data_IF_735945431869
#
_entry.id   IF_735945431869
#
_cell.length_a   1.000
_cell.length_b   1.000
_cell.length_c   1.000
_cell.angle_alpha   90.00
_cell.angle_beta   90.00
_cell.angle_gamma   90.00
#
_symmetry.space_group_name_H-M   'P 1'
#
loop_
_entity.id
_entity.type
_entity.pdbx_description
1 polymer ?
#
# COMPACT_ATOMS: atom_id res chain seq x y z
N UNK A 1 -9.79 7.72 -21.09
CA UNK A 1 -9.02 7.00 -22.48
C UNK A 1 -8.01 6.21 -21.93
N UNK A 2 -7.11 6.11 -21.08
CA UNK A 2 -5.83 5.45 -20.77
C UNK A 2 -6.41 3.94 -20.32
N UNK A 3 -7.36 3.92 -20.21
CA UNK A 3 -8.17 1.81 -19.81
C UNK A 3 -7.97 1.78 -21.77
N UNK A 4 -8.71 2.45 -22.31
CA UNK A 4 -8.96 1.92 -23.51
C UNK A 4 -7.60 1.33 -24.27
N UNK A 5 -6.46 2.98 -24.13
CA UNK A 5 -5.30 2.39 -24.78
C UNK A 5 -4.19 1.68 -24.01
N UNK A 6 -4.42 1.18 -22.57
CA UNK A 6 -3.99 0.15 -22.08
C UNK A 6 -4.42 -1.28 -22.44
N UNK A 7 -5.94 -1.37 -22.38
CA UNK A 7 -6.60 -2.80 -23.14
C UNK A 7 -6.09 -2.86 -24.74
N UNK A 8 -5.88 -1.98 -25.05
CA UNK A 8 -4.75 -2.49 -26.92
C UNK A 8 -3.67 -2.95 -26.77
N UNK A 9 -2.81 -2.67 -25.64
CA UNK A 9 -1.91 -3.15 -25.78
C UNK A 9 -1.80 -4.34 -25.04
N UNK A 10 -2.06 -4.86 -24.14
CA UNK A 10 -2.39 -6.10 -23.15
C UNK A 10 -3.03 -6.06 -21.97
N UNK A 11 -4.08 -7.01 -22.14
CA UNK A 11 -5.19 -7.15 -21.20
C UNK A 11 -4.44 -7.88 -19.79
N UNK A 12 -3.72 -7.55 -19.26
CA UNK A 12 -3.33 -7.78 -17.75
C UNK A 12 -3.95 -7.77 -16.97
N UNK A 13 -3.94 -8.47 -15.16
CA UNK A 13 -5.05 -7.95 -14.24
C UNK A 13 -4.99 -6.08 -14.13
N UNK A 14 -5.81 -5.42 -13.71
CA UNK A 14 -5.36 -4.28 -12.93
C UNK A 14 -6.42 -4.74 -11.51
N UNK A 15 -5.31 -3.57 -11.07
CA UNK A 15 -4.99 -3.44 -9.66
C UNK A 15 -5.59 -2.54 -9.00
N UNK A 16 -6.36 -2.50 -7.81
CA UNK A 16 -7.26 -1.48 -6.87
C UNK A 16 -6.50 -1.46 -5.56
N UNK A 17 -6.52 -0.57 -5.04
CA UNK A 17 -5.92 -0.32 -3.65
C UNK A 17 -7.16 0.45 -2.70
N UNK A 18 -8.37 -0.50 -1.91
CA UNK A 18 -8.88 0.03 -1.34
C UNK A 18 -8.42 0.02 -0.04
N UNK A 19 -7.37 -0.55 0.64
CA UNK A 19 -6.60 -0.74 1.58
C UNK A 19 -7.56 -1.47 2.84
N UNK A 20 -9.27 -1.04 2.65
CA UNK A 20 -9.66 -1.03 3.83
C UNK A 20 -11.07 -1.71 2.46
N UNK A 21 -11.86 -2.73 3.86
CA UNK A 21 -12.76 -3.22 3.39
C UNK A 21 -14.44 -2.11 3.70
N UNK A 22 -14.25 -1.54 4.65
CA UNK A 22 -15.20 -0.49 5.28
C UNK A 22 -15.02 0.79 4.80
N UNK A 23 -15.72 1.32 4.27
CA UNK A 23 -15.65 3.05 3.98
C UNK A 23 -15.31 3.61 5.60
N UNK A 24 -15.71 3.42 6.80
CA UNK A 24 -15.10 3.89 7.84
C UNK A 24 -13.73 4.12 7.92
N UNK A 25 -13.23 2.67 8.09
CA UNK A 25 -11.73 2.59 7.73
C UNK A 25 -10.89 2.92 7.06
N UNK A 26 -11.71 2.94 5.95
CA UNK A 26 -10.72 3.66 4.92
C UNK A 26 -10.85 5.45 4.78
N UNK A 27 -11.72 6.13 5.72
CA UNK A 27 -11.57 7.28 6.37
C UNK A 27 -10.62 7.94 7.31
N UNK A 28 -10.88 6.58 8.06
CA UNK A 28 -9.37 6.65 9.68
C UNK A 28 -8.48 6.63 8.67
N UNK A 29 -7.77 5.89 7.78
CA UNK A 29 -6.55 5.87 6.95
C UNK A 29 -6.38 7.06 5.93
N UNK A 30 -7.44 7.91 5.78
CA UNK A 30 -7.45 8.99 4.88
C UNK A 30 -7.19 8.58 3.60
N UNK A 31 -7.72 7.38 3.12
CA UNK A 31 -7.62 7.36 1.80
C UNK A 31 -8.26 7.67 0.79
N UNK A 32 -9.64 8.23 1.17
CA UNK A 32 -9.99 8.89 -0.30
C UNK A 32 -10.95 8.02 -1.44
N UNK A 33 -10.79 7.12 -0.89
CA UNK A 33 -11.22 6.09 -1.70
C UNK A 33 -13.07 5.71 -1.22
N UNK A 34 -13.99 5.94 -1.84
CA UNK A 34 -15.24 5.66 -1.89
C UNK A 34 -15.67 4.14 -2.78
N UNK A 35 -16.67 3.71 -1.89
CA UNK A 35 -17.01 2.38 -2.79
C UNK A 35 -17.56 2.22 -4.12
N UNK A 36 -18.21 3.91 -3.92
CA UNK A 36 -19.22 4.19 -5.00
C UNK A 36 -18.43 3.88 -6.07
N UNK A 37 -17.06 5.17 -6.09
CA UNK A 37 -16.42 4.98 -7.03
C UNK A 37 -15.57 3.85 -7.13
N UNK A 38 -15.17 3.01 -6.79
CA UNK A 38 -14.40 1.80 -6.72
C UNK A 38 -14.83 1.06 -7.52
N UNK A 39 -16.55 0.61 -7.25
CA UNK A 39 -17.47 0.09 -7.99
C UNK A 39 -17.39 0.40 -9.57
N UNK A 40 -17.72 1.85 -9.45
CA UNK A 40 -17.47 2.67 -11.33
C UNK A 40 -16.21 2.37 -11.54
N UNK A 41 -14.83 2.48 -11.14
CA UNK A 41 -14.05 1.88 -11.70
C UNK A 41 -13.94 0.32 -12.08
N UNK A 42 -14.38 -0.44 -11.54
CA UNK A 42 -14.20 -1.79 -11.82
C UNK A 42 -15.41 -1.93 -12.85
N UNK A 43 -16.41 -1.45 -12.64
CA UNK A 43 -17.34 -1.43 -14.07
C UNK A 43 -16.53 -0.97 -15.16
N UNK A 44 -15.72 -0.02 -15.38
CA UNK A 44 -15.41 0.81 -16.57
C UNK A 44 -13.81 -0.22 -16.92
N UNK A 45 -13.36 -0.96 -16.07
CA UNK A 45 -12.49 -2.28 -16.54
C UNK A 45 -12.92 -2.97 -17.03
N UNK A 46 -14.25 -3.94 -16.56
CA UNK A 46 -14.80 -4.68 -17.29
C UNK A 46 -15.37 -4.43 -18.66
N UNK A 47 -16.10 -3.26 -18.66
CA UNK A 47 -16.61 -2.40 -20.17
C UNK A 47 -15.52 -2.57 -21.18
N UNK A 48 -13.96 -2.05 -20.71
CA UNK A 48 -12.89 -2.10 -21.34
C UNK A 48 -12.19 -3.49 -21.64
N UNK A 49 -13.17 -4.36 -21.15
CA UNK A 49 -12.79 -5.87 -21.45
C UNK A 49 -11.51 -6.69 -20.61
N UNK A 50 -11.29 -6.51 -19.20
CA UNK A 50 -10.62 -6.76 -18.29
C UNK A 50 -11.58 -7.74 -17.40
N UNK A 51 -11.17 -9.13 -17.57
CA UNK A 51 -12.14 -10.43 -16.77
C UNK A 51 -11.51 -10.16 -15.04
N UNK A 52 -9.82 -9.77 -14.79
CA UNK A 52 -10.10 -9.87 -13.36
C UNK A 52 -9.79 -8.60 -12.78
N UNK A 53 -9.78 -8.84 -11.29
CA UNK A 53 -9.19 -7.54 -10.97
C UNK A 53 -8.66 -7.61 -9.55
N UNK A 54 -7.02 -6.97 -8.95
CA UNK A 54 -6.88 -7.40 -7.80
C UNK A 54 -7.20 -6.51 -7.02
N UNK A 55 -7.56 -6.68 -5.72
CA UNK A 55 -7.65 -5.86 -4.55
C UNK A 55 -6.96 -5.85 -3.63
N UNK A 56 -6.12 -4.68 -3.15
CA UNK A 56 -5.11 -4.53 -2.01
C UNK A 56 -5.93 -4.06 -0.53
N UNK A 57 -5.75 -5.17 -0.02
CA UNK A 57 -6.16 -4.69 1.49
C UNK A 57 -5.51 -4.83 2.59
N UNK A 58 -5.18 -3.95 3.99
CA UNK A 58 -4.35 -4.48 5.47
C UNK A 58 -5.46 -4.47 6.26
N UNK A 59 -5.23 -5.26 6.99
CA UNK A 59 -5.53 -5.95 8.25
C UNK A 59 -4.77 -5.40 9.08
N UNK A 60 -5.34 -5.76 10.34
CA UNK A 60 -4.71 -5.03 12.23
C UNK A 60 -4.67 -3.49 11.95
N UNK A 61 -5.50 -2.90 11.03
CA UNK A 61 -5.59 -1.40 11.15
C UNK A 61 -6.11 -0.82 12.24
N UNK A 62 -5.63 0.94 12.77
CA UNK A 62 -5.74 1.16 13.94
C UNK A 62 -7.54 1.12 13.69
N UNK A 63 -7.87 0.95 15.29
CA UNK A 63 -9.57 0.93 15.20
C UNK A 63 -10.54 0.04 14.33
N UNK A 64 -9.35 -0.97 13.79
CA UNK A 64 -10.55 -2.21 12.94
C UNK A 64 -10.85 -2.80 13.91
N UNK A 65 -12.39 -3.46 13.63
CA UNK A 65 -13.15 -4.30 14.36
C UNK A 65 -13.59 -5.71 13.32
N UNK A 66 -14.41 -6.42 13.84
CA UNK A 66 -14.43 -7.59 13.41
C UNK A 66 -15.41 -7.23 11.83
N UNK A 67 -16.30 -6.43 11.91
CA UNK A 67 -17.03 -5.37 10.87
C UNK A 67 -16.40 -5.28 9.59
N UNK A 68 -15.09 -4.38 10.13
CA UNK A 68 -14.21 -3.84 8.71
C UNK A 68 -13.68 -5.14 7.83
N UNK A 69 -14.03 -6.51 8.55
CA UNK A 69 -12.66 -7.69 8.15
C UNK A 69 -14.10 -8.10 7.04
N UNK A 70 -15.52 -8.26 7.87
CA UNK A 70 -16.53 -9.29 6.98
C UNK A 70 -16.44 -7.91 5.75
N UNK A 71 -16.18 -6.38 6.00
CA UNK A 71 -16.66 -5.48 4.66
C UNK A 71 -15.16 -5.89 3.60
N UNK A 72 -14.24 -6.92 3.61
CA UNK A 72 -13.15 -7.02 2.61
C UNK A 72 -14.09 -7.85 1.78
N UNK A 73 -14.63 -9.06 2.32
CA UNK A 73 -15.23 -10.29 1.58
C UNK A 73 -16.45 -9.50 0.83
N UNK A 74 -17.70 -8.78 1.50
CA UNK A 74 -18.53 -8.14 0.89
C UNK A 74 -18.29 -6.94 -0.20
N UNK A 75 -17.07 -6.30 -0.47
CA UNK A 75 -16.42 -5.42 -1.09
C UNK A 75 -16.34 -6.38 -2.41
N UNK A 76 -15.41 -7.29 -2.14
CA UNK A 76 -15.25 -8.29 -3.00
C UNK A 76 -16.21 -8.88 -4.01
N UNK A 77 -17.29 -9.11 -3.46
CA UNK A 77 -18.70 -9.85 -3.70
C UNK A 77 -19.30 -8.48 -4.60
N UNK A 78 -19.09 -7.11 -4.25
CA UNK A 78 -19.56 -6.52 -5.02
C UNK A 78 -18.71 -6.14 -6.03
N UNK A 79 -17.52 -6.23 -5.95
CA UNK A 79 -16.60 -5.84 -7.18
C UNK A 79 -16.78 -6.99 -8.24
N UNK A 80 -17.17 -8.06 -7.89
CA UNK A 80 -17.57 -8.81 -8.40
C UNK A 80 -18.69 -9.24 -9.30
N UNK A 81 -19.44 -8.77 -8.65
CA UNK A 81 -20.75 -8.62 -9.91
C UNK A 81 -20.87 -7.07 -9.91
N UNK A 82 -20.16 -6.38 -10.35
CA UNK A 82 -20.11 -4.74 -10.61
C UNK A 82 -20.65 -4.79 -11.98
N UNK A 83 -20.19 -5.80 -12.91
CA UNK A 83 -21.24 -5.89 -14.73
C UNK A 83 -22.43 -6.18 -14.50
N UNK A 84 -23.35 -6.56 -13.57
CA UNK A 84 -24.81 -6.53 -13.49
C UNK A 84 -25.41 -7.81 -13.42
N UNK A 85 -26.79 -7.56 -12.88
CA UNK A 85 -26.99 -9.11 -13.41
C UNK A 85 -27.09 -9.56 -15.03
N UNK A 86 -26.72 -10.96 -15.06
CA UNK A 86 -26.85 -11.70 -15.98
C UNK A 86 -25.72 -11.34 -17.09
N UNK A 87 -24.00 -10.86 -16.97
CA UNK A 87 -23.36 -10.73 -16.79
C UNK A 87 -22.31 -11.36 -16.60
N UNK A 88 -21.26 -11.97 -17.34
CA UNK A 88 -20.10 -12.94 -16.98
C UNK A 88 -19.44 -12.17 -15.58
N UNK A 89 -19.26 -12.85 -14.12
CA UNK A 89 -18.44 -12.57 -13.02
C UNK A 89 -17.53 -12.23 -13.40
N UNK A 90 -16.80 -11.02 -12.98
CA UNK A 90 -15.32 -10.66 -12.72
C UNK A 90 -14.43 -11.91 -11.73
N UNK A 91 -13.17 -12.13 -12.10
CA UNK A 91 -12.19 -12.73 -10.99
C UNK A 91 -12.01 -11.76 -9.81
N UNK A 92 -12.26 -11.98 -8.79
CA UNK A 92 -12.02 -10.55 -8.06
C UNK A 92 -11.00 -11.42 -6.99
N UNK A 93 -9.26 -11.06 -7.19
CA UNK A 93 -8.35 -10.99 -6.23
C UNK A 93 -8.36 -10.49 -4.67
N UNK A 94 -8.64 -11.08 -3.60
CA UNK A 94 -8.64 -9.91 -2.53
C UNK A 94 -6.40 -10.33 -2.26
N UNK A 95 -5.79 -9.44 -2.28
CA UNK A 95 -4.53 -9.32 -1.52
C UNK A 95 -4.30 -9.03 -0.24
N UNK A 96 -4.24 -9.40 0.77
CA UNK A 96 -4.31 -9.46 2.14
C UNK A 96 -2.70 -8.89 2.90
N UNK A 97 -2.24 -7.90 3.12
CA UNK A 97 -1.21 -7.84 3.88
C UNK A 97 -1.20 -7.20 5.47
N UNK A 98 -0.97 -7.43 6.48
CA UNK A 98 -1.01 -7.13 8.12
C UNK A 98 -0.31 -5.29 7.69
N UNK A 99 -1.05 -4.55 8.35
CA UNK A 99 -0.77 -3.64 8.70
C UNK A 99 0.69 -3.25 9.36
N UNK A 100 1.69 -2.72 9.05
CA UNK A 100 2.85 -2.07 10.04
C UNK A 100 3.11 -0.67 10.19
N UNK A 101 2.79 -0.46 11.37
CA UNK A 101 3.00 1.21 11.81
C UNK A 101 4.61 1.70 11.08
N UNK A 102 4.38 2.87 10.53
CA UNK A 102 6.12 3.36 10.09
C UNK A 102 6.10 4.44 10.43
N UNK A 103 7.15 4.70 10.97
CA UNK A 103 7.93 6.09 11.40
C UNK A 103 7.62 6.92 10.42
N UNK A 104 7.35 8.50 11.54
CA UNK A 104 7.34 9.92 10.76
C UNK A 104 5.55 9.35 10.13
N UNK A 105 4.70 8.80 10.22
CA UNK A 105 3.29 8.50 10.17
C UNK A 105 2.54 8.89 11.44
N UNK A 106 1.21 9.48 10.90
CA UNK A 106 -0.17 9.39 11.66
C UNK A 106 0.01 8.06 13.13
N UNK A 107 0.03 6.91 12.96
CA UNK A 107 -0.07 5.34 13.37
C UNK A 107 1.52 4.96 14.02
N UNK A 108 2.70 6.28 13.96
CA UNK A 108 3.78 5.23 14.46
C UNK A 108 3.91 4.99 15.71
N UNK A 109 2.80 5.55 16.33
CA UNK A 109 2.56 5.50 17.95
C UNK A 109 2.11 4.13 18.25
N UNK A 110 0.86 3.59 17.24
CA UNK A 110 -0.46 2.72 16.84
C UNK A 110 0.86 1.26 17.05
N UNK A 111 0.04 0.07 18.11
CA UNK A 111 0.62 -1.02 18.30
C UNK A 111 0.84 -2.02 16.70
N UNK A 112 1.40 -3.18 16.49
CA UNK A 112 1.18 -3.80 15.39
C UNK A 112 0.74 -4.80 15.99
N UNK A 113 -0.37 -5.54 15.09
CA UNK A 113 -1.37 -6.82 15.67
C UNK A 113 -0.56 -7.60 16.05
N UNK A 114 -0.87 -8.76 16.79
CA UNK A 114 0.25 -10.15 17.38
C UNK A 114 0.49 -11.09 15.72
N UNK A 115 0.74 -11.83 16.06
CA UNK A 115 0.67 -13.09 15.03
C UNK A 115 -0.18 -13.71 15.01
N UNK A 116 -0.64 -14.11 15.96
CA UNK A 116 -1.93 -14.65 16.24
C UNK A 116 -2.86 -14.00 15.88
N UNK A 117 -3.20 -12.55 16.25
CA UNK A 117 -4.05 -12.07 15.69
C UNK A 117 -4.47 -12.12 13.87
N UNK A 118 -3.10 -11.90 13.33
CA UNK A 118 -3.15 -12.22 11.84
C UNK A 118 -3.73 -13.41 11.32
N UNK A 119 -3.26 -14.62 12.09
CA UNK A 119 -3.48 -15.83 11.73
C UNK A 119 -4.87 -16.03 11.96
N UNK A 120 -5.50 -15.46 12.87
CA UNK A 120 -6.97 -15.77 13.21
C UNK A 120 -7.73 -15.04 11.99
N UNK A 121 -7.53 -13.80 11.87
CA UNK A 121 -8.05 -12.68 10.69
C UNK A 121 -7.71 -13.32 9.32
N UNK A 122 -6.64 -14.20 8.78
CA UNK A 122 -6.69 -14.40 7.53
C UNK A 122 -7.19 -16.10 7.70
N UNK A 123 -7.33 -16.63 8.73
CA UNK A 123 -8.03 -17.75 8.63
C UNK A 123 -9.91 -17.63 8.43
N UNK A 124 -9.97 -16.72 9.08
CA UNK A 124 -11.61 -16.00 8.77
C UNK A 124 -11.92 -15.59 7.50
N UNK A 125 -10.97 -14.70 7.25
CA UNK A 125 -10.99 -14.47 5.12
C UNK A 125 -10.88 -15.99 4.27
N UNK A 126 -9.79 -16.76 4.83
CA UNK A 126 -9.64 -18.35 3.78
C UNK A 126 -11.51 -18.94 3.98
N UNK A 127 -11.91 -19.33 5.24
CA UNK A 127 -13.32 -20.09 5.29
C UNK A 127 -14.32 -18.83 4.20
N UNK A 128 -14.47 -17.57 4.76
CA UNK A 128 -15.10 -16.70 3.51
C UNK A 128 -14.90 -17.34 2.30
N UNK A 129 -13.70 -16.62 1.98
CA UNK A 129 -13.38 -16.87 0.27
C UNK A 129 -13.80 -18.28 0.05
N UNK A 130 -13.70 -19.30 0.44
CA UNK A 130 -13.62 -20.79 0.07
C UNK A 130 -15.15 -20.98 -0.85
N UNK A 131 -16.18 -20.20 0.10
CA UNK A 131 -17.88 -20.57 -0.74
C UNK A 131 -18.08 -19.82 -1.86
N UNK A 132 -16.60 -18.58 -1.73
CA UNK A 132 -17.35 -17.90 -2.90
C UNK A 132 -16.99 -18.04 -3.95
N UNK A 133 -17.40 -18.07 -5.39
CA UNK A 133 -17.18 -18.20 -6.70
C UNK A 133 -16.62 -17.24 -7.45
N UNK A 134 -15.81 -16.97 -7.96
CA UNK A 134 -14.87 -16.09 -8.64
C UNK A 134 -14.15 -15.29 -7.52
N UNK A 135 -13.95 -15.84 -6.48
CA UNK A 135 -13.24 -14.70 -5.59
C UNK A 135 -11.72 -15.76 -5.03
N UNK A 136 -10.80 -15.30 -5.07
CA UNK A 136 -9.84 -15.62 -4.64
C UNK A 136 -9.30 -14.69 -3.75
N UNK A 137 -8.31 -15.60 -2.50
CA UNK A 137 -8.10 -14.47 -1.37
C UNK A 137 -6.01 -15.00 -1.63
N UNK A 138 -5.33 -14.22 -1.50
CA UNK A 138 -3.67 -13.63 -1.57
C UNK A 138 -3.70 -13.16 -0.16
N UNK A 139 -2.41 -13.58 0.51
CA UNK A 139 -1.96 -12.82 1.94
C UNK A 139 -0.95 -12.67 1.80
N UNK A 140 0.39 -12.30 2.80
CA UNK A 140 1.31 -11.94 2.79
C UNK A 140 1.91 -13.01 4.14
N UNK A 141 2.75 -13.45 3.89
CA UNK A 141 3.18 -14.48 5.16
C UNK A 141 3.23 -13.39 6.55
N UNK A 142 2.39 -14.00 7.64
CA UNK A 142 2.36 -13.13 9.14
C UNK A 142 3.66 -13.23 9.68
N UNK A 143 4.66 -14.21 9.91
CA UNK A 143 5.95 -13.98 10.08
C UNK A 143 6.88 -13.04 9.33
N UNK A 144 6.55 -12.87 7.91
CA UNK A 144 7.38 -11.89 7.88
C UNK A 144 6.96 -10.56 7.65
N UNK A 145 5.41 -10.01 8.12
CA UNK A 145 5.19 -8.79 8.48
C UNK A 145 5.62 -8.53 9.77
N UNK A 146 5.22 -9.62 10.45
CA UNK A 146 5.34 -9.61 12.00
C UNK A 146 7.04 -9.09 11.94
N UNK A 147 8.00 -9.82 11.45
CA UNK A 147 9.70 -9.34 11.42
C UNK A 147 10.16 -7.52 10.95
N UNK A 148 8.85 -7.61 9.87
CA UNK A 148 9.37 -6.23 9.16
C UNK A 148 8.73 -5.03 10.82
N UNK A 149 7.79 -5.22 11.05
CA UNK A 149 7.46 -4.87 12.49
C UNK A 149 8.43 -4.31 13.08
N UNK A 150 9.31 -5.77 13.48
CA UNK A 150 10.27 -5.21 14.89
C UNK A 150 11.20 -4.64 14.32
N UNK A 151 11.78 -5.22 13.18
CA UNK A 151 13.12 -4.17 12.59
C UNK A 151 12.82 -3.02 12.23
N UNK A 152 11.55 -2.41 11.73
CA UNK A 152 10.92 -1.21 11.53
C UNK A 152 10.79 -0.29 12.31
N UNK A 153 10.77 -0.79 13.57
CA UNK A 153 10.37 0.00 14.65
C UNK A 153 11.65 -0.05 16.09
N UNK A 154 12.42 -0.78 15.96
CA UNK A 154 13.36 -1.19 16.98
C UNK A 154 13.98 -0.16 16.35
N UNK A 155 15.02 0.22 18.03
CA UNK A 155 16.10 1.25 17.93
C UNK A 155 17.34 0.41 17.71
N UNK A 156 18.31 0.97 18.03
CA UNK A 156 19.85 0.49 17.42
C UNK A 156 20.12 -1.19 18.41
N UNK A 157 19.74 -1.34 19.35
CA UNK A 157 19.81 -2.96 20.06
C UNK A 157 19.79 -3.65 18.70
N UNK A 158 18.74 -3.98 17.87
CA UNK A 158 18.64 -4.51 16.59
C UNK A 158 20.01 -5.06 15.77
N UNK A 159 20.97 -4.37 15.91
CA UNK A 159 22.20 -4.25 14.97
C UNK A 159 22.64 -6.00 15.74
N UNK A 160 22.57 -5.97 17.17
CA UNK A 160 22.89 -7.47 17.48
C UNK A 160 22.09 -8.89 17.51
N UNK A 161 20.87 -8.24 17.07
CA UNK A 161 20.07 -9.73 16.33
C UNK A 161 20.12 -9.57 15.07
N UNK A 162 20.66 -8.95 13.95
CA UNK A 162 20.30 -9.23 13.21
C UNK A 162 21.39 -9.54 13.12
N UNK A 163 22.94 -9.18 13.49
CA UNK A 163 24.44 -10.04 13.14
C UNK A 163 23.80 -11.86 13.79
N UNK A 164 23.43 -11.61 14.61
CA UNK A 164 23.41 -13.09 15.22
C UNK A 164 22.46 -14.06 14.62
N UNK A 165 20.89 -13.65 13.98
CA UNK A 165 20.24 -13.86 13.05
C UNK A 165 21.16 -14.40 11.27
N UNK A 166 21.92 -13.54 11.39
CA UNK A 166 22.33 -13.93 10.17
C UNK A 166 23.50 -14.80 10.60
N UNK A 167 24.46 -15.11 11.69
CA UNK A 167 25.04 -16.09 11.99
C UNK A 167 24.38 -17.31 12.01
N UNK A 168 22.74 -17.17 12.72
CA UNK A 168 22.33 -19.21 12.32
C UNK A 168 21.60 -19.18 10.85
N UNK A 169 22.40 -18.21 9.99
CA UNK A 169 21.96 -18.79 8.40
C UNK A 169 20.50 -17.69 8.36
N UNK A 170 20.34 -17.02 8.84
CA UNK A 170 18.73 -16.15 8.26
C UNK A 170 19.55 -15.20 7.19
N UNK A 171 19.89 -15.50 5.90
CA UNK A 171 20.24 -15.02 4.79
C UNK A 171 19.16 -15.12 4.11
N UNK A 172 18.77 -13.76 3.02
CA UNK A 172 17.54 -13.99 2.32
C UNK A 172 16.28 -13.84 2.39
N UNK A 173 16.41 -13.15 3.89
CA UNK A 173 15.29 -13.15 4.56
C UNK A 173 13.77 -12.67 4.04
N UNK A 174 14.45 -12.10 2.80
CA UNK A 174 12.87 -11.33 1.99
C UNK A 174 11.87 -12.27 1.21
N UNK A 175 12.85 -13.14 0.90
CA UNK A 175 12.22 -14.53 0.19
C UNK A 175 11.62 -15.44 0.83
N UNK A 176 10.33 -16.06 0.33
CA UNK A 176 9.65 -16.93 0.98
C UNK A 176 10.57 -18.36 1.29
N UNK A 177 10.90 -18.62 0.35
CA UNK A 177 11.69 -20.07 0.25
C UNK A 177 12.63 -19.68 1.05
N UNK A 178 13.47 -18.74 1.37
CA UNK A 178 14.39 -18.85 2.84
C UNK A 178 14.06 -18.25 3.80
N UNK A 179 12.98 -17.99 4.28
CA UNK A 179 12.53 -17.02 5.12
C UNK A 179 12.22 -18.46 5.88
N UNK A 180 12.71 -18.05 7.60
CA UNK A 180 12.52 -18.49 8.69
C UNK A 180 12.62 -17.60 10.31
N UNK A 181 11.50 -17.60 10.83
CA UNK A 181 11.47 -16.47 11.38
C UNK A 181 12.41 -16.84 13.15
N UNK A 182 12.37 -18.04 13.38
CA UNK A 182 12.86 -19.04 14.18
C UNK A 182 14.63 -18.61 14.41
N UNK A 183 15.19 -18.14 13.91
CA UNK A 183 16.74 -17.25 14.10
C UNK A 183 16.51 -16.40 14.36
N UNK A 184 15.15 -15.33 14.01
CA UNK A 184 15.10 -13.95 14.47
C UNK A 184 14.73 -14.31 15.92
N UNK A 185 13.37 -14.94 16.58
CA UNK A 185 13.24 -15.13 18.17
C UNK A 185 14.33 -15.52 18.73
N UNK A 186 15.23 -16.60 18.03
CA UNK A 186 16.11 -17.32 19.10
C UNK A 186 17.26 -15.75 19.49
N UNK A 187 17.47 -14.92 18.59
CA UNK A 187 18.60 -14.17 18.28
C UNK A 187 17.73 -13.05 19.00
N UNK A 188 16.90 -12.83 18.59
CA UNK A 188 15.93 -11.54 20.04
C UNK A 188 16.01 -12.18 22.01
N UNK A 189 15.66 -13.39 22.01
CA UNK A 189 15.37 -14.07 23.00
C UNK A 189 17.32 -14.10 23.94
N UNK A 190 18.04 -14.08 22.91
CA UNK A 190 19.90 -14.38 23.35
C UNK A 190 20.25 -13.06 23.38
N UNK A 191 19.66 -11.43 22.88
CA UNK A 191 20.21 -10.43 23.26
C UNK A 191 19.26 -9.86 24.29
N UNK A 192 17.87 -10.52 25.33
CA UNK A 192 17.39 -10.13 26.27
C UNK A 192 16.35 -9.17 25.91
N UNK A 193 15.73 -9.49 24.73
CA UNK A 193 14.88 -8.33 23.92
C UNK A 193 13.56 -9.57 23.43
N UNK A 194 12.57 -8.97 23.62
CA UNK A 194 10.97 -9.52 22.47
C UNK A 194 10.39 -8.56 21.42
N UNK A 195 10.09 -9.31 21.39
CA UNK A 195 9.24 -8.70 19.61
C UNK A 195 8.20 -7.49 20.16
N UNK A 196 7.48 -7.75 21.08
CA UNK A 196 6.53 -7.10 21.84
C UNK A 196 7.00 -5.57 22.11
N UNK A 197 8.39 -5.73 22.72
CA UNK A 197 9.13 -4.06 23.26
C UNK A 197 9.05 -3.24 21.84
N UNK A 198 8.97 -3.56 20.42
CA UNK A 198 8.85 -3.01 19.49
C UNK A 198 7.81 -3.00 18.49
N UNK A 199 7.13 -3.71 18.17
CA UNK A 199 5.74 -3.82 17.88
C UNK A 199 4.47 -3.49 18.66
N UNK A 200 4.73 -3.09 19.90
CA UNK A 200 3.93 -2.86 21.09
C UNK A 200 3.15 -1.12 20.69
N UNK A 201 2.36 -0.75 21.24
CA UNK A 201 1.63 0.65 21.64
C UNK A 201 2.90 1.32 22.36
N UNK A 202 3.44 2.91 21.90
CA UNK A 202 4.01 3.40 22.43
C UNK A 202 3.35 4.82 23.19
N UNK A 203 3.67 5.65 24.29
CA UNK A 203 3.18 6.54 24.24
C UNK A 203 3.32 8.02 23.92
N UNK A 204 2.42 8.30 23.72
CA UNK A 204 2.62 9.75 22.31
C UNK A 204 3.55 10.81 23.14
N UNK A 205 4.13 10.76 24.15
CA UNK A 205 4.98 11.83 24.82
C UNK A 205 6.15 11.24 24.80
N UNK A 206 6.40 9.92 25.04
CA UNK A 206 7.50 8.86 24.84
C UNK A 206 8.32 9.50 23.68
N UNK A 207 10.13 9.67 23.85
CA UNK A 207 10.60 9.71 22.57
C UNK A 207 10.75 8.14 21.73
N UNK A 208 10.82 8.67 20.44
CA UNK A 208 10.71 7.00 19.23
C UNK A 208 12.30 7.22 18.79
N UNK A 209 12.52 6.00 18.32
CA UNK A 209 13.82 5.57 18.28
C UNK A 209 14.46 6.05 17.11
N UNK A 210 13.40 6.74 15.90
CA UNK A 210 13.59 7.86 15.25
C UNK A 210 13.23 9.44 15.16
N UNK A 211 13.37 9.92 16.14
CA UNK A 211 13.07 11.43 16.63
C UNK A 211 14.22 12.14 16.16
N UNK A 212 15.67 11.50 15.79
CA UNK A 212 16.97 12.19 15.93
C UNK A 212 17.08 12.35 14.17
N UNK A 213 16.01 11.78 13.24
CA UNK A 213 16.03 11.58 11.80
C UNK A 213 14.76 12.90 11.56
N UNK A 214 14.83 14.23 11.05
CA UNK A 214 14.02 15.38 10.12
C UNK A 214 13.42 15.25 9.07
N UNK A 215 12.06 13.53 9.05
CA UNK A 215 11.37 14.05 7.79
C UNK A 215 10.57 15.16 7.54
N UNK A 216 11.14 16.01 7.86
CA UNK A 216 10.11 17.26 7.22
C UNK A 216 8.75 17.65 7.81
N UNK A 217 8.43 16.71 8.85
CA UNK A 217 6.79 16.43 8.85
C UNK A 217 6.82 16.77 10.65
N UNK A 218 5.97 17.74 11.40
CA UNK A 218 6.17 17.50 12.45
C UNK A 218 5.24 16.71 13.35
N UNK A 219 5.98 16.65 15.09
CA UNK A 219 5.26 15.81 15.79
C UNK A 219 3.70 16.23 15.74
N UNK A 220 3.81 17.30 16.02
CA UNK A 220 2.30 17.81 16.54
C UNK A 220 1.43 17.72 15.43
N UNK A 221 1.63 18.16 14.05
CA UNK A 221 1.07 17.45 13.01
C UNK A 221 0.36 15.88 12.81
N UNK A 222 1.42 14.85 13.25
CA UNK A 222 1.27 13.78 13.58
C UNK A 222 0.34 13.22 14.18
N UNK A 223 0.52 13.77 15.61
CA UNK A 223 -0.46 13.96 16.60
C UNK A 223 -1.92 14.67 16.72
N UNK A 224 -2.00 15.34 16.01
CA UNK A 224 -3.25 16.23 15.52
C UNK A 224 -4.12 15.32 14.08
N UNK A 225 -3.35 14.75 13.60
CA UNK A 225 -3.83 13.76 12.43
C UNK A 225 -4.29 12.28 12.77
N UNK A 226 -3.45 11.97 13.94
CA UNK A 226 -3.82 10.72 14.65
C UNK A 226 -5.23 11.37 15.19
N UNK A 227 -5.18 12.25 15.78
CA UNK A 227 -6.67 12.42 16.72
C UNK A 227 -8.10 12.59 15.72
N UNK A 228 -7.74 13.03 14.30
CA UNK A 228 -8.57 13.38 13.37
C UNK A 228 -8.67 12.23 12.50
N UNK A 229 -7.99 11.08 12.41
CA UNK A 229 -8.45 9.42 11.92
C UNK A 229 -9.08 8.90 12.95
N UNK A 230 -9.26 9.11 14.33
CA UNK A 230 -9.78 7.85 15.30
C UNK A 230 -11.00 8.80 15.74
N UNK A 231 -11.23 10.04 15.60
CA UNK A 231 -12.53 11.00 15.38
C UNK A 231 -13.52 10.76 13.94
N UNK A 232 -12.80 10.29 13.23
CA UNK A 232 -13.16 9.91 11.64
C UNK A 232 -13.33 11.01 10.18
N UNK A 233 -12.68 12.06 10.67
CA UNK A 233 -12.56 13.21 10.18
C UNK A 233 -11.41 12.85 8.82
N UNK A 234 -12.15 13.23 7.93
CA UNK A 234 -11.00 13.01 6.62
C UNK A 234 -10.37 14.53 7.04
N UNK A 235 -8.75 14.35 6.43
CA UNK A 235 -8.01 15.32 6.13
C UNK A 235 -7.51 15.63 4.80
N UNK A 236 -8.05 16.93 4.33
CA UNK A 236 -7.92 17.66 2.99
C UNK A 236 -6.32 17.06 2.10
N UNK A 237 -6.17 17.33 0.91
CA UNK A 237 -5.04 17.26 0.54
C UNK A 237 -4.79 19.09 0.29
N UNK A 238 -3.69 19.39 0.21
CA UNK A 238 -2.91 20.35 1.07
C UNK A 238 -2.92 21.29 -0.53
N UNK A 239 -2.76 20.56 -1.44
CA UNK A 239 -2.74 20.90 -2.84
C UNK A 239 -3.95 22.02 -3.19
N UNK A 240 -5.18 21.73 -2.56
CA UNK A 240 -6.66 22.08 -3.29
C UNK A 240 -7.49 22.66 -1.84
N UNK A 241 -6.67 22.61 -0.63
CA UNK A 241 -7.00 23.26 0.56
C UNK A 241 -6.16 23.76 1.21
N UNK A 242 -6.79 24.60 2.54
CA UNK A 242 -6.02 25.17 3.39
C UNK A 242 -4.62 24.86 3.69
N UNK A 243 -3.54 24.96 3.17
CA UNK A 243 -2.50 24.65 4.45
C UNK A 243 -2.59 23.98 5.89
N UNK A 244 -1.92 23.01 6.28
CA UNK A 244 -1.92 22.64 7.10
C UNK A 244 -0.63 22.83 8.39
N UNK A 245 -0.06 23.32 7.95
CA UNK A 245 1.01 23.33 8.72
C UNK A 245 1.94 22.24 8.98
N UNK A 246 2.11 21.27 8.53
CA UNK A 246 2.81 19.59 9.04
C UNK A 246 4.46 20.06 8.60
N UNK A 247 4.79 21.24 8.63
CA UNK A 247 6.21 21.30 8.27
C UNK A 247 6.86 21.00 7.41
N UNK A 248 6.79 20.13 6.48
CA UNK A 248 7.76 19.72 4.99
C UNK A 248 7.60 20.67 3.59
N UNK A 249 6.91 21.79 3.59
CA UNK A 249 7.02 22.94 3.61
C UNK A 249 7.83 24.16 3.89
N UNK A 250 8.66 24.50 3.45
CA UNK A 250 9.09 26.19 4.22
C UNK A 250 8.35 27.18 3.84
N UNK A 251 6.60 27.62 4.31
CA UNK A 251 6.23 28.33 4.33
C UNK A 251 5.95 29.56 4.96
N UNK A 252 6.37 30.37 5.18
CA UNK A 252 6.16 31.83 5.83
C UNK A 252 5.04 32.17 5.28
N UNK A 253 4.49 32.06 4.02
CA UNK A 253 3.30 32.56 3.91
C UNK A 253 1.96 31.08 4.03
N UNK A 254 1.88 30.55 4.50
CA UNK A 254 0.77 29.51 4.73
C UNK A 254 0.39 28.65 3.58
N UNK A 255 0.99 28.59 2.40
CA UNK A 255 0.71 28.28 0.89
C UNK A 255 1.11 27.02 0.37
N UNK A 256 0.41 25.80 0.05
CA UNK A 256 1.59 24.50 -0.27
C UNK A 256 2.26 25.31 -1.72
N UNK A 257 3.36 24.50 -1.08
CA UNK A 257 4.83 24.67 -2.44
C UNK A 257 4.33 23.49 -3.62
N UNK A 258 3.44 22.57 -3.05
CA UNK A 258 3.00 21.18 -4.19
C UNK A 258 2.09 21.79 -5.37
N UNK A 259 2.32 21.54 -6.50
CA UNK A 259 1.92 21.55 -8.16
C UNK A 259 0.45 21.10 -7.65
N UNK A 260 -0.62 22.35 -8.16
CA UNK A 260 -1.58 22.18 -8.19
C UNK A 260 -2.25 21.20 -9.64
N UNK A 261 -3.03 20.40 -9.40
CA UNK A 261 -4.18 20.10 -11.00
C UNK A 261 -4.38 21.23 -11.78
N UNK A 262 -4.65 21.37 -13.18
CA UNK A 262 -5.10 22.83 -13.69
C UNK A 262 -6.48 22.18 -13.49
N UNK A 263 -7.60 23.74 -13.04
CA UNK A 263 -8.92 23.37 -13.91
C UNK A 263 -9.44 22.58 -12.43
N UNK A 264 -8.86 22.98 -10.98
CA UNK A 264 -9.25 22.56 -9.64
C UNK A 264 -9.78 23.87 -9.05
N UNK A 265 -10.80 24.36 -8.84
CA UNK A 265 -10.56 25.81 -7.66
C UNK A 265 -10.01 25.65 -6.65
N UNK A 266 -9.45 26.86 -5.79
CA UNK A 266 -9.47 26.91 -4.52
C UNK A 266 -10.71 26.82 -3.79
N UNK A 267 -10.38 26.38 -2.70
CA UNK A 267 -11.25 25.10 -1.97
C UNK A 267 -12.06 23.76 -2.73
N UNK A 268 -11.42 23.53 -3.60
CA UNK A 268 -12.11 22.16 -3.85
C UNK A 268 -11.43 21.13 -3.75
N UNK A 269 -11.94 20.19 -2.84
CA UNK A 269 -11.38 19.03 -2.08
C UNK A 269 -11.29 17.29 -3.29
N UNK A 270 -10.27 17.26 -3.36
CA UNK A 270 -10.12 15.84 -4.30
C UNK A 270 -11.12 15.09 -4.25
N UNK A 271 -11.22 14.99 -2.78
CA UNK A 271 -12.24 13.98 -1.79
C UNK A 271 -13.23 14.22 -1.59
N UNK A 272 -13.97 15.68 -2.02
CA UNK A 272 -15.11 15.75 -1.13
C UNK A 272 -16.31 16.17 -2.86
N UNK A 273 -15.29 16.23 -3.79
CA UNK A 273 -15.55 16.12 -5.25
C UNK A 273 -16.58 14.51 -5.33
N UNK A 274 -17.83 14.53 -5.74
CA UNK A 274 -18.46 13.63 -5.97
C UNK A 274 -18.27 13.02 -7.21
N UNK A 275 -18.18 12.01 -7.85
CA UNK A 275 -17.92 10.92 -8.95
C UNK A 275 -18.07 11.65 -10.01
N UNK A 276 -19.16 12.37 -10.36
CA UNK A 276 -19.46 12.88 -12.11
C UNK A 276 -18.45 14.57 -11.86
N UNK A 277 -17.86 15.13 -10.89
CA UNK A 277 -16.95 15.97 -11.60
C UNK A 277 -15.51 15.61 -10.75
N UNK A 278 -15.24 14.35 -10.22
CA UNK A 278 -14.11 13.75 -10.45
C UNK A 278 -13.64 13.59 -12.15
N UNK A 279 -14.58 12.85 -12.36
CA UNK A 279 -14.77 12.21 -14.26
C UNK A 279 -14.90 13.30 -14.79
N UNK A 280 -14.98 14.67 -14.95
CA UNK A 280 -14.91 15.75 -15.48
C UNK A 280 -13.87 16.36 -15.57
N UNK A 281 -13.01 16.28 -14.27
CA UNK A 281 -11.65 16.75 -13.91
C UNK A 281 -10.51 15.54 -14.62
N UNK A 282 -10.42 14.74 -14.73
CA UNK A 282 -10.20 13.94 -15.49
C UNK A 282 -9.89 13.49 -16.76
N UNK A 283 -10.84 14.40 -17.50
CA UNK A 283 -11.43 13.98 -19.08
C UNK A 283 -10.74 15.11 -19.54
N UNK A 284 -10.59 16.30 -18.71
CA UNK A 284 -9.86 17.61 -19.37
C UNK A 284 -8.51 17.54 -19.82
N UNK A 285 -8.37 17.80 -21.10
CA UNK A 285 -6.86 17.46 -21.57
C UNK A 285 -6.24 18.52 -21.18
N UNK A 286 -5.30 18.21 -20.53
CA UNK A 286 -3.85 18.53 -19.88
C UNK A 286 -3.71 19.85 -21.07
N UNK A 287 -3.79 20.92 -21.45
CA UNK A 287 -3.59 21.57 -22.71
C UNK A 287 -2.92 23.16 -21.97
N UNK A 288 -1.32 23.35 -22.77
CA UNK A 288 -0.74 24.47 -22.32
C UNK A 288 -1.89 25.57 -22.85
N UNK A 289 -1.15 26.68 -22.79
CA UNK A 289 -1.65 28.43 -22.72
C UNK A 289 -2.08 28.52 -23.96
N UNK A 290 -1.70 27.39 -25.22
CA UNK A 290 -1.52 27.71 -26.64
C UNK A 290 -2.92 26.73 -27.05
N UNK A 291 -3.50 25.96 -26.16
CA UNK A 291 -4.34 24.90 -26.84
C UNK A 291 -3.64 23.44 -26.90
N UNK A 292 -1.94 23.01 -26.56
CA UNK A 292 -1.59 21.76 -26.41
C UNK A 292 -1.46 21.07 -25.78
N UNK A 293 -1.48 19.64 -26.09
CA UNK A 293 -1.52 18.56 -25.22
C UNK A 293 -0.10 18.60 -24.06
N UNK A 294 -0.17 18.82 -22.84
CA UNK A 294 1.23 18.69 -22.48
C UNK A 294 0.94 17.38 -21.84
N UNK A 295 2.15 16.81 -22.78
CA UNK A 295 2.49 15.47 -22.56
C UNK A 295 3.29 14.83 -21.63
N UNK A 296 3.24 15.53 -20.55
CA UNK A 296 4.62 15.59 -19.26
C UNK A 296 3.92 14.49 -18.08
N UNK A 297 2.59 13.88 -18.40
CA UNK A 297 1.82 13.72 -16.58
C UNK A 297 1.77 11.92 -16.76
N UNK A 298 1.96 11.52 -18.07
CA UNK A 298 2.00 9.93 -18.35
C UNK A 298 2.85 9.10 -17.91
N UNK A 299 4.27 9.38 -17.42
CA UNK A 299 5.06 8.64 -16.96
C UNK A 299 5.39 8.17 -15.66
N UNK A 300 5.06 8.85 -14.83
CA UNK A 300 5.14 8.57 -13.08
C UNK A 300 4.14 7.48 -12.50
N UNK A 301 3.18 7.49 -13.29
CA UNK A 301 2.21 6.20 -12.27
C UNK A 301 2.22 5.23 -13.42
N UNK A 302 2.74 5.19 -14.70
CA UNK A 302 3.05 4.05 -15.59
C UNK A 302 4.32 3.25 -15.15
N UNK A 303 5.02 4.02 -14.68
CA UNK A 303 6.41 3.45 -13.89
C UNK A 303 6.05 2.43 -12.68
N UNK A 304 5.07 2.62 -11.34
CA UNK A 304 4.30 2.46 -10.36
C UNK A 304 3.92 0.94 -11.10
N UNK A 305 3.24 1.02 -12.09
CA UNK A 305 2.45 -0.07 -12.57
C UNK A 305 3.31 -1.40 -13.28
N UNK A 306 4.54 -1.18 -13.83
CA UNK A 306 5.45 -2.10 -14.58
C UNK A 306 6.07 -2.79 -13.72
N UNK A 307 6.81 -2.26 -12.54
CA UNK A 307 7.39 -2.61 -11.62
C UNK A 307 7.03 -3.91 -10.71
N UNK A 308 5.63 -4.24 -10.85
CA UNK A 308 4.85 -5.09 -9.91
C UNK A 308 4.89 -6.56 -10.87
N UNK A 309 4.80 -6.08 -12.74
CA UNK A 309 5.14 -7.38 -13.59
C UNK A 309 5.81 -7.90 -13.65
N UNK A 310 7.25 -7.28 -13.58
CA UNK A 310 8.57 -8.15 -13.87
C UNK A 310 8.84 -8.87 -12.44
N UNK A 311 8.30 -8.61 -11.03
CA UNK A 311 8.60 -9.33 -10.22
C UNK A 311 7.91 -10.98 -10.21
N UNK A 312 6.68 -10.71 -10.78
CA UNK A 312 5.62 -12.02 -11.45
C UNK A 312 6.44 -12.95 -11.92
N UNK A 313 7.07 -12.22 -13.42
CA UNK A 313 7.65 -13.27 -14.46
C UNK A 313 9.03 -14.01 -14.09
N UNK A 314 9.67 -13.23 -13.28
CA UNK A 314 10.79 -13.86 -12.84
C UNK A 314 11.21 -14.97 -11.94
N UNK A 315 9.92 -15.38 -10.76
CA UNK A 315 9.67 -16.17 -10.03
C UNK A 315 8.82 -17.40 -11.12
N UNK A 316 8.35 -17.29 -12.09
CA UNK A 316 7.50 -18.31 -13.24
C UNK A 316 8.95 -19.04 -14.12
N UNK A 317 10.27 -18.31 -14.34
CA UNK A 317 11.28 -19.06 -14.91
C UNK A 317 11.94 -19.45 -13.85
N UNK A 318 11.95 -18.98 -12.61
CA UNK A 318 13.25 -20.04 -11.83
C UNK A 318 12.77 -21.59 -11.16
N UNK A 319 11.42 -22.00 -11.89
CA UNK A 319 10.85 -23.41 -11.49
C UNK A 319 11.21 -24.06 -12.52
N UNK A 320 11.63 -23.89 -13.51
CA UNK A 320 11.80 -24.76 -14.44
C UNK A 320 13.34 -25.54 -14.21
N UNK A 321 13.24 -27.22 -14.15
CA UNK A 321 14.20 -27.72 -13.38
C UNK A 321 15.91 -27.51 -14.51
N UNK A 322 16.67 -26.95 -13.72
CA UNK A 322 18.04 -26.79 -14.53
C UNK A 322 19.15 -27.73 -14.99
N UNK A 323 18.88 -27.99 -16.26
CA UNK A 323 19.69 -28.79 -17.15
C UNK A 323 21.24 -28.77 -17.08
N UNK A 324 21.54 -29.84 -16.16
CA UNK A 324 23.17 -29.87 -16.30
C UNK A 324 24.12 -29.53 -17.56
N UNK A 325 24.69 -28.33 -17.89
CA UNK A 325 25.18 -28.24 -18.88
C UNK A 325 25.55 -26.76 -19.35
N UNK A 326 24.92 -25.65 -18.89
CA UNK A 326 25.10 -24.54 -19.10
C UNK A 326 25.78 -23.19 -18.23
N UNK A 327 27.42 -23.02 -18.46
CA UNK A 327 28.05 -22.10 -17.89
C UNK A 327 27.65 -20.93 -18.15
N UNK A 328 27.27 -20.06 -16.69
CA UNK A 328 26.78 -18.75 -16.42
C UNK A 328 28.06 -17.50 -17.02
N UNK A 329 27.68 -16.91 -18.29
CA UNK A 329 28.67 -15.94 -18.28
C UNK A 329 27.84 -14.85 -17.40
N UNK A 330 28.97 -14.30 -16.92
CA UNK A 330 28.03 -12.91 -16.14
C UNK A 330 28.07 -11.83 -17.00
N UNK A 331 26.98 -10.68 -16.98
CA UNK A 331 27.02 -9.54 -17.66
C UNK A 331 27.82 -8.80 -17.33
N UNK A 332 29.25 -8.22 -17.73
CA UNK A 332 30.00 -7.00 -17.59
C UNK A 332 29.43 -5.75 -17.55
N UNK A 333 29.16 -5.09 -16.05
CA UNK A 333 28.57 -3.98 -16.23
C UNK A 333 29.80 -3.05 -16.71
N UNK A 334 29.55 -1.78 -17.47
CA UNK A 334 30.47 -1.34 -17.86
C UNK A 334 30.07 0.06 -17.07
N UNK A 335 31.14 0.89 -16.43
CA UNK A 335 31.21 2.10 -15.67
C UNK A 335 31.44 2.93 -16.74
N UNK A 336 30.97 3.78 -17.26
CA UNK A 336 31.53 4.88 -18.03
C UNK A 336 31.46 5.87 -17.19
N UNK A 337 32.83 6.20 -16.83
CA UNK A 337 32.99 7.60 -16.07
C UNK A 337 32.85 8.92 -17.06
N UNK A 338 31.82 9.62 -16.61
CA UNK A 338 31.96 11.34 -16.96
C UNK A 338 33.35 11.81 -16.24
N UNK A 339 34.11 12.44 -17.39
CA UNK A 339 34.91 13.26 -17.52
C UNK A 339 34.22 14.24 -18.02
N UNK A 340 34.92 15.78 -17.14
CA UNK A 340 34.29 17.01 -17.45
C UNK A 340 32.86 17.52 -16.50
#
# INVERSE_FOLDING_TARGET
DIMRRLAGIRRTGATLAPEAGSQRLRDIINKGVTEEGLMLHVRKLFEHGWQQVKLYFMIGLPGETQEDIEAIVDLCRKARDAAGRGMPRLQVTAAISPFVPKSHTPFQWEPQITLEQVRERVQYLRDAFRAEKCLKLRWHEPEMSFLEGVLSRADRRIADVVEKAYRRGAIFASWMDHFSIDPWLESLAECGLTAEAFTGARELDAPLPWDHLNAGVSREFLLRERRRAFEGKISDDCRYAACRQCGACDTAAGKSLLPRTPGLEEGTHRNSLNFKQRDQLEHQPNLDENGRLLEQVVTDEVEYMTADVEDEYVVAQANEPLDEGKHFVRPRVSARRRDE
#
